data_IF_524641007439
#
_entry.id   IF_524641007439
#
_cell.length_a   1.000
_cell.length_b   1.000
_cell.length_c   1.000
_cell.angle_alpha   90.00
_cell.angle_beta   90.00
_cell.angle_gamma   90.00
#
_symmetry.space_group_name_H-M   'P 1'
#
loop_
_entity.id
_entity.type
_entity.pdbx_description
1 polymer ?
#
# COMPACT_ATOMS: atom_id res chain seq x y z
N UNK A 1 -2.42 -13.03 5.35
CA UNK A 1 -3.07 -13.35 7.20
C UNK A 1 -3.87 -12.33 7.92
N UNK A 2 -4.56 -12.73 8.56
CA UNK A 2 -5.71 -12.57 9.32
C UNK A 2 -4.92 -11.91 10.53
N UNK A 3 -5.28 -10.67 11.16
CA UNK A 3 -4.89 -10.47 12.16
C UNK A 3 -4.40 -10.72 13.44
N UNK A 4 -5.16 -11.87 13.79
CA UNK A 4 -5.01 -12.56 14.97
C UNK A 4 -3.84 -13.45 14.82
N UNK A 5 -3.08 -13.63 13.74
CA UNK A 5 -1.47 -14.53 13.67
C UNK A 5 -0.82 -14.15 13.99
N UNK A 6 -0.89 -12.62 13.75
CA UNK A 6 0.68 -11.53 13.95
C UNK A 6 1.00 -11.53 15.68
N UNK A 7 0.41 -11.45 16.66
CA UNK A 7 0.48 -11.80 17.68
C UNK A 7 1.91 -12.74 18.04
N UNK A 8 1.32 -13.89 17.43
CA UNK A 8 1.93 -15.18 17.59
C UNK A 8 3.23 -15.10 16.97
N UNK A 9 3.18 -14.43 15.97
CA UNK A 9 4.19 -14.22 15.03
C UNK A 9 5.58 -13.71 15.45
N UNK A 10 4.68 -12.52 16.29
CA UNK A 10 5.56 -11.16 16.21
C UNK A 10 6.60 -11.86 18.13
N UNK A 11 5.40 -12.39 18.92
CA UNK A 11 5.77 -12.47 20.23
C UNK A 11 6.97 -13.91 20.04
N UNK A 12 6.99 -14.68 19.19
CA UNK A 12 7.67 -15.95 18.85
C UNK A 12 8.85 -15.53 18.51
N UNK A 13 9.17 -14.29 17.91
CA UNK A 13 10.23 -13.99 17.34
C UNK A 13 10.65 -14.65 16.08
N UNK A 14 9.50 -14.99 14.98
CA UNK A 14 9.87 -15.94 13.99
C UNK A 14 10.30 -15.46 12.50
N UNK A 15 10.19 -14.17 12.54
CA UNK A 15 10.78 -13.37 11.59
C UNK A 15 11.31 -12.20 11.72
N UNK A 16 12.62 -11.60 10.75
CA UNK A 16 13.22 -10.55 10.76
C UNK A 16 11.95 -9.09 10.48
N UNK A 17 11.40 -9.44 9.42
CA UNK A 17 10.32 -8.63 8.92
C UNK A 17 9.16 -9.67 8.58
N UNK A 18 8.12 -8.52 9.36
CA UNK A 18 6.60 -8.92 9.43
C UNK A 18 6.35 -8.12 8.01
N UNK A 19 5.40 -8.99 7.43
CA UNK A 19 5.14 -8.45 6.12
C UNK A 19 3.61 -8.56 6.07
N UNK A 20 2.73 -7.80 6.62
CA UNK A 20 1.04 -7.70 6.66
C UNK A 20 0.22 -7.30 5.08
N UNK A 21 -0.38 -7.90 4.67
CA UNK A 21 -0.81 -7.68 3.24
C UNK A 21 -1.65 -6.19 3.11
N UNK A 22 -1.35 -5.41 2.75
CA UNK A 22 -1.93 -4.05 2.06
C UNK A 22 -3.79 -3.92 1.88
N UNK A 23 -4.60 -5.41 1.87
CA UNK A 23 -5.40 -5.25 1.51
C UNK A 23 -6.55 -4.91 3.76
N UNK A 24 -5.62 -5.14 4.35
CA UNK A 24 -6.34 -4.75 5.83
C UNK A 24 -6.99 -3.57 6.24
N UNK A 25 -7.49 -3.28 6.80
CA UNK A 25 -8.01 -2.24 7.54
C UNK A 25 -6.75 -1.03 8.13
N UNK A 26 -6.75 -0.30 7.49
CA UNK A 26 -5.35 0.70 8.28
C UNK A 26 -4.92 0.71 9.30
N UNK A 27 -5.81 0.55 10.70
CA UNK A 27 -5.62 0.50 11.83
C UNK A 27 -5.36 -0.95 11.74
N UNK A 28 -5.50 -2.25 11.63
CA UNK A 28 -4.51 -3.21 11.66
C UNK A 28 -3.43 -2.88 11.31
N UNK A 29 -2.76 -2.59 9.77
CA UNK A 29 -1.92 -2.68 9.29
C UNK A 29 -1.14 -1.76 10.37
N UNK A 30 -1.38 -0.78 11.01
CA UNK A 30 -0.30 -0.15 12.15
C UNK A 30 -0.40 -0.69 12.88
N UNK A 31 -1.33 -1.00 13.29
CA UNK A 31 -1.21 -1.98 15.01
C UNK A 31 -0.21 -3.19 15.00
N UNK A 32 -0.48 -3.68 13.52
CA UNK A 32 0.94 -5.08 13.85
C UNK A 32 2.02 -4.19 13.55
N UNK A 33 2.22 -3.17 12.82
CA UNK A 33 3.69 -2.88 12.51
C UNK A 33 4.33 -1.88 14.12
N UNK A 34 3.14 -1.61 15.24
CA UNK A 34 3.60 -0.68 15.74
C UNK A 34 4.22 -2.22 16.57
N UNK A 35 3.62 -3.23 17.13
CA UNK A 35 4.20 -4.45 17.64
C UNK A 35 5.18 -5.23 17.51
N UNK A 36 5.30 -5.03 15.49
CA UNK A 36 6.79 -5.59 15.06
C UNK A 36 7.76 -4.51 16.09
N UNK A 37 7.67 -3.41 15.61
CA UNK A 37 8.71 -2.44 15.75
C UNK A 37 8.80 -2.20 17.41
N UNK A 38 7.83 -2.73 18.33
CA UNK A 38 8.30 -3.13 19.65
C UNK A 38 8.97 -4.33 19.96
N UNK A 39 9.50 -5.08 19.40
CA UNK A 39 9.85 -6.41 19.72
C UNK A 39 10.96 -6.41 18.57
N UNK A 40 11.24 -5.03 18.31
CA UNK A 40 12.46 -4.93 17.37
C UNK A 40 13.04 -5.85 16.04
N UNK A 41 11.51 -6.24 15.89
CA UNK A 41 11.69 -6.34 14.18
C UNK A 41 10.60 -5.29 13.41
N UNK A 42 10.95 -5.23 12.00
CA UNK A 42 10.43 -4.48 10.99
C UNK A 42 9.56 -4.67 10.42
N UNK A 43 8.66 -3.72 9.84
CA UNK A 43 7.34 -3.93 9.29
C UNK A 43 7.50 -3.58 8.22
N UNK A 44 7.33 -4.00 7.40
CA UNK A 44 7.10 -4.02 5.68
C UNK A 44 5.98 -4.08 5.01
N UNK A 45 5.27 -3.51 4.08
CA UNK A 45 4.11 -4.34 3.44
C UNK A 45 3.98 -5.41 2.62
N UNK A 46 3.51 -6.46 2.62
CA UNK A 46 3.50 -6.97 1.19
C UNK A 46 2.67 -6.83 0.27
N UNK A 47 3.04 -6.93 -0.83
CA UNK A 47 2.81 -5.70 -1.92
C UNK A 47 1.21 -5.54 -2.22
N UNK A 48 1.42 -4.37 -2.97
CA UNK A 48 0.07 -4.42 -3.78
C UNK A 48 0.36 -3.22 -4.73
N UNK A 49 -0.87 -3.14 -5.71
CA UNK A 49 -0.40 -2.14 -7.28
C UNK A 49 -1.52 -1.95 -7.23
N UNK A 50 -3.03 -1.96 -6.76
CA UNK A 50 -4.13 -1.61 -7.23
C UNK A 50 -4.30 0.20 -6.51
N UNK A 51 -5.55 0.66 -6.95
CA UNK A 51 -5.66 1.92 -5.79
C UNK A 51 -5.70 1.54 -4.65
N UNK A 52 -5.96 0.32 -4.19
CA UNK A 52 -5.70 0.20 -2.35
C UNK A 52 -4.35 0.11 -1.90
N UNK A 53 -3.18 0.40 -2.89
CA UNK A 53 -1.82 0.44 -2.49
C UNK A 53 -2.12 1.99 -2.21
N UNK A 54 -2.62 2.99 -2.26
CA UNK A 54 -2.79 4.59 -1.62
C UNK A 54 -3.16 4.31 0.21
N UNK A 55 -3.68 3.50 0.59
CA UNK A 55 -4.09 3.30 1.96
C UNK A 55 -2.62 2.89 2.95
N UNK A 56 -1.97 1.72 1.93
CA UNK A 56 -0.44 1.25 2.32
C UNK A 56 0.56 2.21 2.52
N UNK A 57 0.56 2.99 1.72
CA UNK A 57 1.44 4.46 1.12
C UNK A 57 0.96 5.14 2.26
N UNK A 58 0.06 5.38 3.08
CA UNK A 58 -0.46 6.60 3.77
C UNK A 58 0.04 6.18 5.40
N UNK A 59 -0.28 4.78 5.47
CA UNK A 59 0.11 3.99 6.67
C UNK A 59 1.42 3.97 7.08
N UNK A 60 2.24 3.40 5.64
CA UNK A 60 3.71 3.23 5.76
C UNK A 60 4.53 4.40 5.55
N UNK A 61 3.93 5.65 5.69
CA UNK A 61 4.73 6.64 5.88
C UNK A 61 4.74 7.05 7.35
N UNK A 62 4.02 6.42 8.07
CA UNK A 62 3.75 6.59 9.35
C UNK A 62 4.71 5.57 10.54
N UNK A 63 5.12 4.64 9.82
CA UNK A 63 6.35 3.46 10.26
C UNK A 63 7.83 4.14 10.60
N UNK A 64 8.59 3.63 10.42
CA UNK A 64 9.68 3.68 10.57
C UNK A 64 10.75 2.80 10.31
N UNK A 65 10.26 2.01 10.62
CA UNK A 65 11.17 0.92 9.78
C UNK A 65 10.52 0.13 8.52
N UNK A 66 9.63 0.66 7.86
CA UNK A 66 8.92 0.67 6.46
C UNK A 66 9.75 1.37 5.55
N UNK A 67 11.18 0.89 5.17
CA UNK A 67 11.60 1.30 4.01
C UNK A 67 11.68 0.93 2.77
N UNK A 68 10.66 0.27 2.37
CA UNK A 68 10.18 -0.05 1.02
C UNK A 68 8.99 -0.66 1.17
N UNK A 69 8.33 -0.58 -0.21
CA UNK A 69 7.13 -0.60 -0.55
C UNK A 69 7.41 -1.90 -1.66
N UNK A 70 6.50 -3.02 -1.42
CA UNK A 70 6.56 -3.89 -2.60
C UNK A 70 5.40 -3.46 -3.44
N UNK A 71 5.63 -3.47 -4.66
CA UNK A 71 5.01 -3.69 -6.07
C UNK A 71 4.69 -5.07 -6.69
N UNK A 72 3.48 -5.65 -6.62
CA UNK A 72 3.06 -6.58 -7.79
C UNK A 72 2.75 -6.41 -9.03
N UNK A 73 3.92 -7.00 -10.15
CA UNK A 73 3.33 -6.75 -11.37
C UNK A 73 3.64 -8.48 -12.02
N UNK A 74 2.83 -8.61 -13.10
CA UNK A 74 2.90 -9.62 -13.56
C UNK A 74 3.18 -10.22 -14.38
N UNK A 75 3.35 -8.96 -15.38
CA UNK A 75 3.35 -8.35 -16.52
C UNK A 75 5.14 -8.29 -17.03
N UNK A 76 6.46 -8.45 -16.40
CA UNK A 76 7.78 -7.91 -17.21
C UNK A 76 7.74 -7.51 -18.96
N UNK A 77 8.12 -6.67 -19.43
CA UNK A 77 8.85 -5.45 -18.49
C UNK A 77 8.26 -4.41 -18.17
N UNK A 78 6.76 -4.38 -18.18
CA UNK A 78 5.88 -3.14 -17.84
C UNK A 78 6.65 -1.99 -16.63
N UNK A 79 6.72 -1.46 -16.36
CA UNK A 79 6.36 0.03 -15.55
C UNK A 79 5.59 -0.06 -14.73
N UNK A 80 5.49 0.04 -13.45
CA UNK A 80 4.61 0.88 -12.78
C UNK A 80 3.89 1.64 -13.13
N UNK A 81 4.02 2.87 -13.52
CA UNK A 81 3.81 3.88 -14.73
C UNK A 81 2.35 3.42 -15.87
N UNK A 82 3.09 2.40 -16.32
CA UNK A 82 2.28 1.93 -17.65
C UNK A 82 1.31 1.16 -16.88
N UNK A 83 1.14 0.30 -16.03
CA UNK A 83 0.23 -0.81 -15.08
C UNK A 83 -0.51 0.26 -15.09
N UNK A 84 0.01 1.68 -14.13
CA UNK A 84 -1.45 2.06 -13.40
C UNK A 84 -2.05 3.27 -14.33
N UNK A 85 -1.89 3.08 -15.69
CA UNK A 85 -2.03 4.22 -16.45
C UNK A 85 -3.83 4.09 -16.59
N UNK A 86 -4.25 2.43 -16.89
CA UNK A 86 -5.66 3.24 -17.17
C UNK A 86 -6.37 3.52 -15.63
N UNK A 87 -5.74 3.24 -14.45
CA UNK A 87 -6.27 3.63 -13.16
C UNK A 87 -6.66 5.17 -13.17
N UNK A 88 -5.55 6.19 -13.83
CA UNK A 88 -5.78 7.30 -13.85
C UNK A 88 -6.85 8.29 -14.17
N UNK A 89 -7.68 7.31 -15.49
CA UNK A 89 -9.18 7.60 -15.77
C UNK A 89 -10.20 7.74 -14.38
N UNK A 90 -9.82 6.81 -13.59
CA UNK A 90 -10.82 6.80 -12.57
C UNK A 90 -10.32 7.72 -10.95
N UNK A 91 -9.88 8.95 -11.70
CA UNK A 91 -9.40 9.74 -10.46
C UNK A 91 -9.53 11.15 -11.37
N UNK A 92 -9.51 12.39 -10.36
CA UNK A 92 -9.46 13.73 -11.07
C UNK A 92 -8.27 14.21 -11.32
N UNK A 93 -7.31 13.73 -10.79
CA UNK A 93 -6.01 14.24 -10.90
C UNK A 93 -5.56 13.43 -11.97
N UNK A 94 -4.21 13.73 -12.56
CA UNK A 94 -3.55 13.59 -13.39
C UNK A 94 -2.86 12.36 -13.87
N UNK A 95 -2.84 11.86 -12.81
CA UNK A 95 -1.95 10.55 -12.37
C UNK A 95 -2.33 10.17 -10.45
N UNK A 96 -2.86 8.56 -10.53
CA UNK A 96 -3.31 8.03 -9.25
C UNK A 96 -1.30 8.20 -8.50
N UNK A 97 -0.78 7.68 -9.18
CA UNK A 97 1.21 7.52 -8.42
C UNK A 97 1.69 7.99 -8.94
N UNK A 98 3.08 8.68 -8.90
CA UNK A 98 4.18 9.03 -9.71
C UNK A 98 5.21 8.28 -8.86
N UNK A 99 6.29 7.42 -9.93
CA UNK A 99 7.34 7.04 -9.23
C UNK A 99 8.58 8.17 -10.14
N UNK A 100 9.29 8.59 -9.29
CA UNK A 100 10.78 9.40 -8.88
C UNK A 100 11.62 8.86 -8.58
N UNK A 101 13.39 8.60 -9.43
CA UNK A 101 14.32 8.05 -8.68
C UNK A 101 14.14 6.88 -7.62
N UNK A 102 12.86 5.50 -8.41
CA UNK A 102 12.91 4.77 -7.63
C UNK A 102 11.97 4.78 -5.99
N UNK A 103 11.46 6.14 -6.18
CA UNK A 103 10.33 6.65 -4.96
C UNK A 103 9.09 6.47 -5.48
N UNK A 104 8.09 6.30 -4.99
CA UNK A 104 6.30 6.23 -5.15
C UNK A 104 6.61 7.83 -4.18
N UNK A 105 5.86 8.59 -5.15
CA UNK A 105 5.57 10.14 -4.46
C UNK A 105 3.80 9.63 -3.80
N UNK A 106 3.97 10.01 -2.35
CA UNK A 106 2.95 9.67 -1.39
C UNK A 106 1.81 11.07 -1.47
N UNK A 107 0.85 10.73 -2.17
CA UNK A 107 -0.51 11.90 -2.06
C UNK A 107 -0.23 12.63 -1.23
N UNK A 108 -0.27 13.87 -1.27
CA UNK A 108 -0.25 15.18 0.52
C UNK A 108 -1.50 15.97 0.58
N UNK A 109 -2.67 15.38 -0.47
CA UNK A 109 -3.99 16.04 0.20
C UNK A 109 -4.55 15.29 1.49
N UNK A 110 -5.53 16.36 1.96
CA UNK A 110 -6.17 15.52 3.06
C UNK A 110 -6.54 14.21 2.47
N UNK A 111 -6.83 13.53 3.88
CA UNK A 111 -7.50 11.82 3.48
C UNK A 111 -6.45 10.87 2.94
N UNK A 112 -7.07 10.50 2.04
CA UNK A 112 -6.04 9.39 1.56
C UNK A 112 -5.41 10.07 0.04
N UNK A 113 -5.49 11.80 0.18
CA UNK A 113 -4.35 12.44 -0.83
C UNK A 113 -5.21 12.31 -2.12
N UNK A 114 -6.56 11.72 -2.81
CA UNK A 114 -7.01 11.16 -4.05
C UNK A 114 -8.38 11.34 -3.94
N UNK A 115 -8.60 12.49 -4.92
CA UNK A 115 -10.25 12.56 -5.63
C UNK A 115 -10.67 11.54 -6.54
N UNK A 116 -11.60 10.26 -6.46
CA UNK A 116 -12.18 10.09 -7.64
C UNK A 116 -13.01 10.80 -8.64
N UNK A 117 -13.43 10.20 -9.42
CA UNK A 117 -14.23 10.65 -10.59
C UNK A 117 -15.29 9.42 -10.83
N UNK A 118 -16.62 9.82 -10.33
CA UNK A 118 -17.22 9.28 -10.04
C UNK A 118 -18.11 9.03 -11.44
N UNK A 119 -18.07 9.84 -12.36
CA UNK A 119 -18.46 9.53 -14.12
C UNK A 119 -18.06 8.95 -14.58
N UNK A 120 -16.39 8.34 -14.40
CA UNK A 120 -15.68 7.71 -15.10
C UNK A 120 -16.05 6.29 -14.46
N UNK A 121 -15.89 6.39 -12.93
CA UNK A 121 -16.43 5.04 -12.24
C UNK A 121 -17.18 4.35 -13.10
N UNK A 122 -18.52 5.38 -12.94
CA UNK A 122 -19.65 4.49 -13.64
C UNK A 122 -19.89 4.09 -15.12
N UNK A 123 -18.62 5.10 -15.53
CA UNK A 123 -18.95 4.66 -17.27
C UNK A 123 -18.42 3.34 -17.53
N UNK A 124 -16.72 3.35 -16.40
CA UNK A 124 -16.22 1.96 -16.78
C UNK A 124 -16.52 0.97 -16.06
N UNK A 125 -18.14 0.48 -15.68
CA UNK A 125 -18.49 -0.25 -14.28
C UNK A 125 -18.67 -1.22 -15.19
N UNK A 126 -18.05 -2.38 -14.84
CA UNK A 126 -18.73 -3.71 -15.40
C UNK A 126 -19.53 -4.19 -14.26
N UNK A 127 -20.54 -5.14 -14.97
CA UNK A 127 -21.82 -5.97 -14.69
C UNK A 127 -21.20 -6.81 -13.71
#
# INVERSE_FOLDING_TARGET
QPYSVYPGYIGGGSFDIVQPHCANVLRHLKSVADMAEAFGQKCVFHGSHGMDLIGSLQVGATIRSCDRQELVYTTPPMMPEDAWSPLNALVKGEKLYTVKDGYIQIPQAPGLGVELDEEAIEKFRVE
#
